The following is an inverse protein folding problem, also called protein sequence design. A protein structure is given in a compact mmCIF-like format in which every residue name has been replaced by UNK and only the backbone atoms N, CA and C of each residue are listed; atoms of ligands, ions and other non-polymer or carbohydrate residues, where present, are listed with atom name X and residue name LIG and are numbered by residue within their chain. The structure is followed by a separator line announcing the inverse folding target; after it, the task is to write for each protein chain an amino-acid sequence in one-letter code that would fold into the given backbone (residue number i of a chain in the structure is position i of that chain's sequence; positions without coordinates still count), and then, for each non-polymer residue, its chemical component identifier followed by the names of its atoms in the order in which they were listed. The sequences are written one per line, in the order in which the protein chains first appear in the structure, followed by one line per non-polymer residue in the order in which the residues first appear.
data_IF_946250659275
#
_entry.id   IF_946250659275
#
_cell.length_a   1.000
_cell.length_b   1.000
_cell.length_c   1.000
_cell.angle_alpha   90.00
_cell.angle_beta   90.00
_cell.angle_gamma   90.00
#
_symmetry.space_group_name_H-M   'P 1'
#
loop_
_entity.id
_entity.type
_entity.pdbx_description
1 polymer ?
#
# COMPACT_ATOMS: atom_id res chain seq x y z
N UNK A 1 11.89 -0.47 -2.71
CA UNK A 1 12.58 -0.37 -3.93
C UNK A 1 13.90 0.33 -3.05
N UNK A 2 14.63 -0.46 -4.31
CA UNK A 2 16.15 0.33 -3.93
C UNK A 2 16.58 1.51 -5.27
N UNK A 3 17.93 1.61 -5.55
CA UNK A 3 17.72 2.96 -6.64
C UNK A 3 17.35 2.48 -7.88
N UNK A 4 17.30 0.93 -8.33
CA UNK A 4 17.52 0.87 -9.85
C UNK A 4 15.43 1.26 -10.19
N UNK A 5 15.02 1.81 -9.44
CA UNK A 5 13.80 1.94 -9.34
C UNK A 5 13.45 2.95 -10.68
N UNK A 6 14.27 3.63 -10.17
CA UNK A 6 13.72 4.74 -10.91
C UNK A 6 14.61 4.71 -12.74
N UNK A 7 15.37 3.92 -12.88
CA UNK A 7 15.24 3.23 -14.39
C UNK A 7 14.16 2.32 -15.16
N UNK A 8 13.57 1.75 -14.01
CA UNK A 8 12.06 0.84 -14.09
C UNK A 8 11.25 2.03 -14.94
N UNK A 9 11.08 2.98 -13.70
CA UNK A 9 10.02 3.74 -13.93
C UNK A 9 10.21 4.60 -15.48
N UNK A 10 11.63 4.70 -15.83
CA UNK A 10 11.57 5.61 -17.21
C UNK A 10 11.27 5.08 -18.40
N UNK A 11 11.02 3.46 -18.14
CA UNK A 11 11.19 2.97 -19.39
C UNK A 11 9.49 2.02 -19.57
N UNK A 12 8.77 2.57 -18.56
CA UNK A 12 6.97 2.46 -18.15
C UNK A 12 6.46 2.85 -19.49
N UNK A 13 5.43 1.90 -20.21
CA UNK A 13 4.55 2.30 -20.91
C UNK A 13 3.55 3.10 -20.13
N UNK A 14 2.45 3.55 -20.89
CA UNK A 14 0.79 4.11 -20.11
C UNK A 14 0.18 3.08 -20.37
N UNK A 15 -0.68 2.52 -19.56
CA UNK A 15 -1.34 1.22 -19.45
C UNK A 15 -2.53 1.74 -20.43
N UNK A 16 -3.67 0.36 -20.44
CA UNK A 16 -5.29 0.83 -21.12
C UNK A 16 -5.88 2.15 -20.45
N UNK A 17 -5.50 2.33 -19.26
CA UNK A 17 -5.96 3.44 -18.20
C UNK A 17 -5.67 4.75 -18.82
N UNK A 18 -3.89 4.96 -19.32
CA UNK A 18 -3.47 6.29 -19.44
C UNK A 18 -2.22 6.12 -18.24
N UNK A 19 -2.22 5.45 -17.67
CA UNK A 19 -1.55 5.98 -16.33
C UNK A 19 -0.36 4.92 -16.70
N UNK A 20 0.57 5.31 -15.54
CA UNK A 20 2.05 4.26 -15.17
C UNK A 20 1.97 3.65 -14.06
N UNK A 21 1.74 2.30 -14.34
CA UNK A 21 1.70 1.53 -13.22
C UNK A 21 2.76 1.26 -12.33
N UNK A 22 2.39 1.18 -10.53
CA UNK A 22 3.22 0.79 -9.84
C UNK A 22 3.29 -1.27 -10.26
N UNK A 23 2.57 -1.40 -10.64
CA UNK A 23 2.19 -2.72 -10.83
C UNK A 23 3.26 -3.43 -11.93
N UNK A 24 3.56 -2.58 -12.98
CA UNK A 24 4.64 -2.21 -13.97
C UNK A 24 6.21 -2.39 -13.23
N UNK A 25 5.96 -1.58 -12.37
CA UNK A 25 7.20 -1.56 -11.72
C UNK A 25 7.58 -2.91 -10.72
N UNK A 26 6.53 -3.66 -9.79
CA UNK A 26 6.40 -4.46 -9.37
C UNK A 26 6.97 -5.68 -10.28
N UNK A 27 6.54 -5.86 -11.48
CA UNK A 27 6.87 -7.11 -12.26
C UNK A 27 7.71 -6.92 -12.70
N UNK A 28 8.63 -5.88 -12.77
CA UNK A 28 10.18 -5.99 -13.25
C UNK A 28 10.83 -6.27 -11.80
N UNK A 29 10.63 -5.94 -11.08
CA UNK A 29 11.42 -6.71 -10.11
C UNK A 29 10.74 -7.72 -9.41
N UNK A 30 9.87 -8.49 -9.89
CA UNK A 30 9.69 -9.96 -10.16
C UNK A 30 9.99 -10.58 -10.62
N UNK A 31 10.50 -10.50 -12.56
CA UNK A 31 11.00 -10.95 -13.68
C UNK A 31 12.87 -10.86 -12.96
N UNK A 32 13.44 -9.78 -12.12
CA UNK A 32 14.56 -10.20 -11.75
C UNK A 32 14.47 -10.98 -10.56
N UNK A 33 13.55 -10.89 -10.16
CA UNK A 33 13.69 -12.31 -8.71
C UNK A 33 14.36 -11.76 -7.84
N UNK A 34 14.06 -9.99 -7.71
CA UNK A 34 14.61 -9.36 -6.48
C UNK A 34 13.38 -8.99 -5.25
N UNK A 35 12.25 -8.73 -5.99
CA UNK A 35 11.15 -8.57 -5.11
C UNK A 35 10.74 -9.61 -4.18
N UNK A 36 10.47 -8.88 -2.93
CA UNK A 36 10.25 -9.30 -1.89
C UNK A 36 8.66 -9.07 -1.17
N UNK A 37 8.19 -10.00 -0.52
CA UNK A 37 6.63 -9.56 0.02
C UNK A 37 6.74 -10.20 1.44
N UNK A 38 5.28 -9.68 2.18
CA UNK A 38 5.27 -9.99 3.70
C UNK A 38 3.59 -9.85 3.54
N UNK A 39 3.44 -10.77 4.57
CA UNK A 39 2.05 -10.35 5.08
C UNK A 39 2.10 -9.48 6.26
N UNK A 40 1.03 -8.50 5.73
CA UNK A 40 0.65 -7.52 7.05
C UNK A 40 -0.74 -8.71 7.76
N UNK A 41 -0.53 -8.35 9.45
CA UNK A 41 -1.36 -8.74 10.72
C UNK A 41 -1.76 -7.81 10.68
N UNK A 42 -2.79 -7.70 10.96
CA UNK A 42 -4.13 -6.80 11.54
C UNK A 42 -4.57 -6.18 9.91
N UNK A 43 -4.96 -4.85 10.19
CA UNK A 43 -5.96 -4.18 9.25
C UNK A 43 -5.26 -3.53 8.37
N UNK A 44 -5.80 -3.22 7.27
CA UNK A 44 -5.08 -2.22 6.57
C UNK A 44 -7.05 -1.98 5.72
N UNK A 45 -7.39 -0.93 5.39
CA UNK A 45 -8.10 -0.18 4.66
C UNK A 45 -7.44 0.99 4.09
N UNK A 46 -8.16 1.74 2.65
CA UNK A 46 -8.10 2.80 2.12
C UNK A 46 -9.43 3.78 2.69
N UNK A 47 -8.95 4.44 2.03
CA UNK A 47 -10.38 5.87 2.39
C UNK A 47 -10.84 6.51 1.16
N UNK A 48 -11.11 5.61 0.35
CA UNK A 48 -11.02 6.36 -1.40
C UNK A 48 -12.70 6.82 -1.11
N UNK A 49 -13.61 6.49 -0.44
CA UNK A 49 -15.40 7.07 -0.41
C UNK A 49 -14.85 7.70 1.17
N UNK A 50 -16.60 7.95 0.75
CA UNK A 50 -17.24 8.73 2.45
C UNK A 50 -17.53 7.60 3.34
N UNK A 51 -17.45 6.28 2.84
CA UNK A 51 -17.78 5.10 3.65
C UNK A 51 -16.42 4.52 4.57
N UNK A 52 -15.27 4.51 3.27
CA UNK A 52 -14.03 4.00 3.68
C UNK A 52 -13.52 4.77 4.32
N UNK A 53 -13.81 6.24 4.33
CA UNK A 53 -13.45 7.47 5.25
C UNK A 53 -13.64 7.29 6.51
N UNK A 54 -14.94 7.08 6.56
CA UNK A 54 -15.58 6.60 8.06
C UNK A 54 -15.17 5.30 8.92
N UNK A 55 -15.11 4.44 8.37
CA UNK A 55 -14.45 2.90 8.37
C UNK A 55 -13.17 3.22 9.52
N UNK A 56 -12.24 4.05 8.30
CA UNK A 56 -11.09 4.11 8.53
C UNK A 56 -10.60 4.65 10.27
N UNK A 57 -11.37 6.05 10.11
CA UNK A 57 -11.61 6.67 11.18
C UNK A 57 -11.92 6.21 12.80
N UNK A 58 -13.23 4.79 12.62
CA UNK A 58 -13.67 4.19 13.31
C UNK A 58 -12.79 3.48 13.81
N UNK A 59 -11.63 2.64 13.23
CA UNK A 59 -10.72 1.76 13.21
C UNK A 59 -9.63 2.31 13.97
N UNK A 60 -9.36 3.21 13.33
CA UNK A 60 -8.05 4.36 14.55
C UNK A 60 -8.41 4.55 15.76
N UNK A 61 -9.72 4.74 16.14
CA UNK A 61 -10.61 5.42 17.14
C UNK A 61 -10.64 4.04 18.35
N UNK A 62 -10.98 3.02 17.80
CA UNK A 62 -11.14 1.73 18.59
C UNK A 62 -9.73 1.22 19.08
N UNK A 63 -9.11 1.36 17.91
CA UNK A 63 -7.31 1.15 18.26
C UNK A 63 -7.28 1.57 19.25
N UNK A 64 -7.05 2.70 19.36
CA UNK A 64 -6.60 3.70 20.82
C UNK A 64 -7.62 3.34 21.59
N UNK A 65 -8.56 3.57 21.94
CA UNK A 65 -9.24 2.82 23.43
C UNK A 65 -8.86 1.32 23.54
N UNK A 66 -8.38 0.62 22.41
CA UNK A 66 -7.81 -0.75 22.98
C UNK A 66 -6.39 -0.56 23.41
N UNK A 67 -5.60 0.27 23.36
CA UNK A 67 -4.22 0.54 23.47
C UNK A 67 -4.28 1.04 25.01
N UNK A 68 -5.14 2.09 25.41
CA UNK A 68 -5.49 2.74 26.76
C UNK A 68 -6.56 2.13 28.00
N UNK A 69 -6.28 0.87 28.08
CA UNK A 69 -7.11 0.26 29.01
C UNK A 69 -6.09 -0.08 30.18
N UNK A 70 -4.86 0.28 30.24
CA UNK A 70 -3.93 -0.42 31.26
C UNK A 70 -3.67 1.14 32.09
N UNK A 71 -4.04 1.85 32.57
CA UNK A 71 -4.36 2.76 33.75
C UNK A 71 -5.34 2.94 34.46
N UNK A 72 -6.09 2.13 35.42
CA UNK A 72 -6.87 2.35 36.56
C UNK A 72 -6.41 1.55 37.92
#
# INVERSE_FOLDING_TARGET
YDNTVFEKCRVLTPSDRGELEITDVNNAYIREGTMTFAHLKGWWTDAGTFESLLRAGNLVSSSRKAAGGGQA
#
